data_IF_451758952821
#
_entry.id   IF_451758952821
#
_cell.length_a   1.000
_cell.length_b   1.000
_cell.length_c   1.000
_cell.angle_alpha   90.00
_cell.angle_beta   90.00
_cell.angle_gamma   90.00
#
_symmetry.space_group_name_H-M   'P 1'
#
loop_
_entity.id
_entity.type
_entity.pdbx_description
1 polymer ?
#
# COMPACT_ATOMS: atom_id res chain seq x y z
N UNK A 1 -2.06 -8.56 37.98
CA UNK A 1 -2.90 -9.22 37.14
C UNK A 1 -2.98 -7.73 36.38
N UNK A 2 -2.54 -7.18 35.21
CA UNK A 2 -2.80 -6.66 34.16
C UNK A 2 -4.00 -6.78 33.72
N UNK A 3 -5.18 -5.78 33.89
CA UNK A 3 -6.04 -6.07 33.27
C UNK A 3 -6.33 -5.81 32.00
N UNK A 4 -6.35 -6.37 31.02
CA UNK A 4 -6.86 -6.89 29.68
C UNK A 4 -7.47 -5.67 29.39
N UNK A 5 -7.06 -4.43 28.45
CA UNK A 5 -7.85 -3.74 27.87
C UNK A 5 -8.81 -4.21 26.70
N UNK A 6 -10.20 -3.54 26.67
CA UNK A 6 -11.09 -4.40 25.54
C UNK A 6 -10.36 -4.27 24.50
N UNK A 7 -10.30 -5.58 23.72
CA UNK A 7 -9.92 -5.52 22.05
C UNK A 7 -10.35 -4.04 21.19
N UNK A 8 -9.11 -3.54 20.77
CA UNK A 8 -9.55 -2.49 19.84
C UNK A 8 -10.64 -2.72 18.62
N UNK A 9 -11.87 -2.06 18.83
CA UNK A 9 -12.81 -1.53 17.46
C UNK A 9 -12.17 -1.44 16.17
N UNK A 10 -12.73 -2.27 15.20
CA UNK A 10 -12.40 -1.69 14.28
C UNK A 10 -12.25 -0.12 13.41
N UNK A 11 -13.18 0.46 14.43
CA UNK A 11 -12.99 1.92 14.06
C UNK A 11 -11.80 2.66 14.56
N UNK A 12 -11.24 2.37 15.41
CA UNK A 12 -9.87 2.53 16.03
C UNK A 12 -8.95 2.13 15.53
N UNK A 13 -8.78 0.98 15.12
CA UNK A 13 -7.75 0.37 14.28
C UNK A 13 -7.49 1.37 13.07
N UNK A 14 -8.45 1.78 12.36
CA UNK A 14 -8.80 2.41 11.18
C UNK A 14 -8.11 3.92 11.51
N UNK A 15 -8.77 4.60 12.75
CA UNK A 15 -8.73 5.54 12.73
C UNK A 15 -7.10 5.96 13.13
N UNK A 16 -6.51 5.06 13.81
CA UNK A 16 -4.68 4.67 13.99
C UNK A 16 -4.09 4.79 12.95
N UNK A 17 -4.57 4.05 11.43
CA UNK A 17 -3.79 3.89 10.41
C UNK A 17 -4.14 5.39 9.61
N UNK A 18 -5.11 6.07 9.17
CA UNK A 18 -5.74 7.03 8.30
C UNK A 18 -5.02 8.18 8.34
N UNK A 19 -4.19 8.66 9.61
CA UNK A 19 -2.95 9.69 9.57
C UNK A 19 -1.81 9.56 8.47
N UNK A 20 -0.97 7.93 8.74
CA UNK A 20 0.35 7.31 8.27
C UNK A 20 -0.33 7.27 6.77
N UNK A 21 -1.72 6.69 6.03
CA UNK A 21 -1.85 6.74 5.08
C UNK A 21 -2.37 7.62 4.06
N UNK A 22 -2.81 9.07 5.07
CA UNK A 22 -3.18 9.90 4.02
C UNK A 22 -1.39 10.67 3.70
N UNK A 23 -1.00 11.16 4.94
CA UNK A 23 0.23 11.54 4.85
C UNK A 23 1.31 10.83 3.61
N UNK A 24 1.42 9.47 3.21
CA UNK A 24 1.95 8.82 2.47
C UNK A 24 1.78 8.67 0.97
N UNK A 25 0.53 9.51 1.02
CA UNK A 25 -0.46 9.91 0.00
C UNK A 25 0.14 11.41 -0.39
N UNK A 26 -0.27 12.52 0.35
CA UNK A 26 0.65 13.65 0.05
C UNK A 26 1.70 13.54 -0.36
N UNK A 27 2.47 12.83 0.82
CA UNK A 27 4.29 13.05 0.42
C UNK A 27 4.29 12.54 -0.88
N UNK A 28 3.72 11.22 -1.56
CA UNK A 28 4.06 10.81 -2.99
C UNK A 28 3.29 12.08 -4.13
N UNK A 29 2.45 12.66 -3.83
CA UNK A 29 2.09 13.54 -4.68
C UNK A 29 3.25 14.74 -5.02
N UNK A 30 3.46 15.26 -3.36
CA UNK A 30 4.38 15.83 -3.89
C UNK A 30 5.76 15.65 -4.15
N UNK A 31 6.14 14.43 -3.96
CA UNK A 31 7.14 14.26 -4.78
C UNK A 31 7.23 13.55 -6.32
N UNK A 32 5.76 13.26 -6.48
CA UNK A 32 5.65 13.51 -8.04
C UNK A 32 5.55 14.66 -8.38
N UNK A 33 5.24 15.45 -8.18
CA UNK A 33 5.21 16.76 -8.68
C UNK A 33 6.13 17.52 -8.78
N UNK A 34 7.41 17.23 -7.74
CA UNK A 34 8.78 17.71 -7.87
C UNK A 34 9.16 17.00 -9.23
N UNK A 35 9.25 16.02 -9.20
CA UNK A 35 9.88 15.10 -10.12
C UNK A 35 9.44 15.44 -11.40
N UNK A 36 8.06 15.66 -12.09
CA UNK A 36 7.68 16.37 -13.05
C UNK A 36 8.02 17.98 -12.83
N UNK A 37 7.93 18.19 -12.55
CA UNK A 37 8.98 19.96 -12.83
C UNK A 37 10.52 19.81 -12.85
N UNK A 38 11.08 18.66 -12.19
CA UNK A 38 12.59 18.64 -12.25
C UNK A 38 13.00 18.36 -13.89
N UNK A 39 11.87 17.35 -14.07
CA UNK A 39 11.93 16.56 -15.30
C UNK A 39 12.04 17.78 -16.51
N UNK A 40 11.17 18.36 -16.28
CA UNK A 40 10.86 19.93 -16.91
C UNK A 40 11.79 20.86 -17.14
N UNK A 41 12.34 20.88 -16.21
CA UNK A 41 13.33 22.13 -16.00
C UNK A 41 14.96 21.86 -16.24
N UNK A 42 15.46 20.48 -15.89
CA UNK A 42 16.40 20.04 -15.97
C UNK A 42 16.81 18.98 -16.79
N UNK A 43 16.12 18.35 -17.50
CA UNK A 43 15.76 16.78 -18.32
C UNK A 43 15.12 17.29 -19.88
N UNK A 44 14.89 18.38 -20.64
CA UNK A 44 13.95 18.89 -21.49
C UNK A 44 12.89 18.34 -21.38
N UNK A 45 12.09 18.02 -20.22
CA UNK A 45 11.03 17.15 -20.29
C UNK A 45 11.02 15.76 -20.87
N UNK A 46 12.05 15.24 -20.73
CA UNK A 46 12.26 13.70 -21.74
C UNK A 46 11.80 12.85 -20.24
N UNK A 47 10.37 12.30 -20.60
CA UNK A 47 9.58 11.73 -19.36
C UNK A 47 10.34 10.06 -19.39
N UNK A 48 10.71 9.16 -18.47
CA UNK A 48 11.49 8.03 -18.80
C UNK A 48 9.98 7.17 -18.18
N UNK A 49 9.84 5.94 -19.08
CA UNK A 49 8.42 5.66 -19.09
C UNK A 49 7.54 4.94 -17.86
N UNK A 50 8.42 4.88 -16.57
CA UNK A 50 7.26 4.56 -15.61
C UNK A 50 6.85 6.36 -15.22
N UNK A 51 7.12 7.22 -15.01
CA UNK A 51 6.17 8.27 -15.94
C UNK A 51 4.89 8.73 -16.41
N UNK A 52 4.84 7.59 -17.57
CA UNK A 52 3.73 7.89 -18.22
C UNK A 52 2.91 6.42 -17.79
N UNK A 53 3.07 5.47 -17.24
CA UNK A 53 2.66 4.69 -15.96
C UNK A 53 1.81 5.20 -15.08
N UNK A 54 2.29 6.17 -14.51
CA UNK A 54 1.53 6.96 -13.35
C UNK A 54 1.52 6.03 -11.83
N UNK A 55 0.49 5.78 -11.31
CA UNK A 55 0.28 4.93 -9.99
C UNK A 55 0.68 3.47 -10.43
N UNK A 56 0.50 3.08 -11.33
CA UNK A 56 0.94 1.57 -12.25
C UNK A 56 2.43 1.79 -12.76
N UNK A 57 3.29 2.49 -12.19
CA UNK A 57 5.10 2.31 -12.67
C UNK A 57 5.31 0.68 -12.14
N UNK A 58 6.20 0.00 -13.13
CA UNK A 58 6.84 -0.89 -12.46
C UNK A 58 5.65 -2.32 -12.45
N UNK A 59 5.75 -2.97 -11.18
CA UNK A 59 5.01 -3.99 -10.97
C UNK A 59 3.60 -3.52 -10.64
N UNK A 60 3.32 -2.58 -10.91
CA UNK A 60 1.66 -1.94 -11.00
C UNK A 60 1.69 -2.39 -12.24
N UNK A 61 2.16 -2.13 -13.69
CA UNK A 61 1.65 -2.27 -14.87
C UNK A 61 1.31 -3.90 -14.76
N UNK A 62 1.93 -5.03 -14.49
CA UNK A 62 1.95 -5.96 -14.57
C UNK A 62 0.50 -6.96 -14.05
N UNK A 63 0.40 -6.09 -12.83
CA UNK A 63 -1.15 -6.07 -12.51
C UNK A 63 -1.51 -5.59 -12.68
N UNK A 64 -1.75 -4.41 -13.43
CA UNK A 64 -3.17 -3.62 -14.26
C UNK A 64 -3.48 -4.96 -15.28
N UNK A 65 -2.08 -5.17 -16.13
CA UNK A 65 -2.36 -6.28 -17.26
C UNK A 65 -2.69 -7.43 -17.08
N UNK A 66 -2.46 -8.76 -15.85
CA UNK A 66 -3.15 -9.29 -15.41
C UNK A 66 -4.48 -9.27 -15.17
N UNK A 67 -4.86 -8.21 -14.61
CA UNK A 67 -6.42 -8.06 -13.55
C UNK A 67 -7.33 -7.85 -15.41
N UNK A 68 -6.68 -7.17 -16.57
CA UNK A 68 -7.52 -6.75 -17.73
C UNK A 68 -7.23 -8.12 -18.47
N UNK A 69 -5.98 -8.57 -18.70
CA UNK A 69 -6.12 -9.58 -19.79
C UNK A 69 -5.91 -11.03 -19.62
N UNK A 70 -5.04 -11.05 -18.39
CA UNK A 70 -4.61 -12.86 -17.35
C UNK A 70 -3.32 -12.52 -18.06
N UNK A 71 -2.74 -13.47 -18.01
CA UNK A 71 -1.52 -13.83 -18.13
C UNK A 71 -0.67 -13.76 -19.32
N UNK A 72 -1.79 -13.86 -20.03
CA UNK A 72 -1.45 -14.02 -21.71
C UNK A 72 -1.30 -12.38 -21.80
N UNK A 73 -1.74 -10.89 -21.47
CA UNK A 73 -1.52 -10.00 -21.56
C UNK A 73 -0.07 -9.45 -21.02
N UNK A 74 0.56 -10.64 -20.58
CA UNK A 74 1.70 -10.15 -20.28
C UNK A 74 3.13 -11.15 -20.54
N UNK A 75 4.30 -10.32 -20.80
CA UNK A 75 5.44 -11.67 -20.52
C UNK A 75 5.68 -12.22 -20.32
N UNK A 76 6.58 -13.24 -20.52
CA UNK A 76 6.49 -14.79 -19.54
C UNK A 76 7.34 -14.57 -18.21
N UNK A 77 8.03 -13.50 -18.47
CA UNK A 77 8.09 -12.82 -16.83
C UNK A 77 7.52 -12.21 -15.82
N UNK A 78 6.23 -12.28 -16.01
CA UNK A 78 5.13 -12.32 -15.72
C UNK A 78 4.08 -13.14 -15.13
N UNK A 79 4.66 -14.36 -14.94
CA UNK A 79 4.15 -15.49 -14.08
C UNK A 79 4.64 -15.39 -12.62
N UNK A 80 5.68 -14.11 -12.58
CA UNK A 80 6.19 -14.57 -10.99
C UNK A 80 4.92 -13.85 -10.10
N UNK A 81 4.25 -13.15 -10.81
CA UNK A 81 2.97 -12.19 -9.67
C UNK A 81 1.67 -12.91 -9.52
N UNK A 82 1.69 -12.56 -8.10
CA UNK A 82 0.68 -14.02 -7.36
C UNK A 82 -0.94 -13.43 -8.04
N UNK A 83 -1.48 -14.36 -8.54
CA UNK A 83 -2.89 -13.97 -9.23
C UNK A 83 -3.65 -13.52 -7.99
N UNK A 84 -3.47 -13.76 -6.64
CA UNK A 84 -4.98 -12.90 -5.96
C UNK A 84 -5.52 -12.08 -6.34
N UNK A 85 -3.93 -10.98 -5.99
CA UNK A 85 -3.80 -9.39 -6.22
C UNK A 85 -5.12 -8.89 -7.49
N UNK A 86 -4.82 -8.75 -8.83
CA UNK A 86 -5.32 -8.69 -9.66
C UNK A 86 -7.11 -9.84 -10.17
N UNK A 87 -6.83 -10.78 -9.39
CA UNK A 87 -8.05 -11.23 -9.32
C UNK A 87 -8.80 -10.69 -8.63
N UNK A 88 -8.80 -9.83 -7.56
CA UNK A 88 -9.36 -9.51 -6.49
C UNK A 88 -9.90 -7.74 -7.38
N UNK A 89 -8.84 -7.46 -8.06
CA UNK A 89 -9.18 -5.84 -8.41
C UNK A 89 -9.82 -6.22 -10.05
N UNK A 90 -9.53 -7.16 -10.58
CA UNK A 90 -10.58 -7.53 -12.21
C UNK A 90 -10.38 -6.00 -12.96
N UNK A 91 -9.80 -5.06 -13.11
CA UNK A 91 -10.02 -3.68 -13.56
C UNK A 91 -9.00 -2.74 -12.93
N UNK A 92 -8.09 -2.15 -13.75
CA UNK A 92 -7.38 -1.26 -13.42
C UNK A 92 -7.77 -0.43 -12.09
N UNK A 93 -8.68 0.13 -11.62
CA UNK A 93 -8.99 0.77 -10.95
C UNK A 93 -9.54 0.07 -9.68
N UNK A 94 -10.05 -1.02 -9.89
CA UNK A 94 -10.16 -2.24 -8.99
C UNK A 94 -8.95 -2.44 -8.44
N UNK A 95 -7.91 -2.85 -9.39
CA UNK A 95 -6.26 -2.79 -8.13
C UNK A 95 -5.53 -1.79 -7.64
N UNK A 96 -6.12 -0.64 -7.87
CA UNK A 96 -5.90 0.37 -7.02
C UNK A 96 -5.92 0.59 -6.03
N UNK A 97 -7.60 0.43 -6.15
CA UNK A 97 -8.85 0.32 -4.70
C UNK A 97 -7.90 -1.01 -3.99
N UNK A 98 -7.96 -2.07 -4.00
CA UNK A 98 -7.12 -3.15 -3.93
C UNK A 98 -6.11 -3.18 -2.60
N UNK A 99 -5.44 -2.29 -3.78
CA UNK A 99 -3.83 -1.96 -3.10
C UNK A 99 -4.03 -0.90 -2.11
N UNK A 100 -4.55 -0.05 -2.18
CA UNK A 100 -4.93 1.41 -1.21
C UNK A 100 -5.33 0.75 -0.19
N UNK A 101 -6.92 0.37 -0.13
CA UNK A 101 -7.73 -0.15 1.10
C UNK A 101 -6.85 -1.18 1.37
N UNK A 102 -6.30 -2.24 1.21
CA UNK A 102 -4.99 -3.17 2.06
C UNK A 102 -3.95 -2.64 2.53
N UNK A 103 -3.20 -1.27 2.30
CA UNK A 103 -2.77 -0.39 2.59
C UNK A 103 -3.35 -0.10 3.82
N UNK A 104 -3.99 0.42 3.92
CA UNK A 104 -4.93 0.90 4.99
C UNK A 104 -5.23 0.00 6.05
N UNK A 105 -5.92 -1.58 5.66
CA UNK A 105 -5.73 -2.60 6.77
C UNK A 105 -4.75 -3.05 7.37
N UNK A 106 -3.70 -2.96 6.13
CA UNK A 106 -2.25 -2.96 6.60
C UNK A 106 -1.86 -2.83 8.15
N UNK A 107 -2.21 -1.06 8.02
CA UNK A 107 -2.04 -0.46 9.33
C UNK A 107 -2.98 -0.48 10.76
N UNK A 108 -3.99 -0.61 9.84
CA UNK A 108 -5.14 -0.78 10.89
C UNK A 108 -4.93 -2.18 11.72
N UNK A 109 -4.28 -3.47 10.89
CA UNK A 109 -4.15 -4.51 11.98
C UNK A 109 -2.93 -4.41 12.54
N UNK A 110 -1.87 -3.95 12.14
CA UNK A 110 -0.12 -3.87 12.85
C UNK A 110 -0.64 -2.64 14.12
N UNK A 111 -1.69 -1.69 13.84
CA UNK A 111 -2.01 -0.95 15.09
C UNK A 111 -2.87 -1.90 16.14
N UNK A 112 -3.70 -2.77 15.63
CA UNK A 112 -4.08 -4.29 16.92
C UNK A 112 -2.98 -4.87 16.89
N UNK A 113 -2.15 -5.45 16.43
CA UNK A 113 -1.16 -6.61 16.48
C UNK A 113 -0.05 -6.01 17.84
N UNK A 114 0.09 -4.70 17.68
CA UNK A 114 1.11 -3.74 18.36
C UNK A 114 0.20 -3.87 19.81
N UNK A 115 -0.90 -3.03 19.81
CA UNK A 115 -1.75 -3.29 21.36
C UNK A 115 -1.97 -4.14 21.48
N UNK A 116 -2.50 -5.58 20.81
CA UNK A 116 -2.12 -6.61 21.51
C UNK A 116 -1.14 -7.01 22.32
N UNK A 117 0.45 -6.75 21.62
CA UNK A 117 1.27 -7.62 21.82
C UNK A 117 2.22 -6.65 23.46
N UNK A 118 1.63 -5.19 22.87
CA UNK A 118 2.69 -4.38 24.38
C UNK A 118 1.28 -4.02 25.28
N UNK A 119 0.17 -3.34 24.89
CA UNK A 119 -0.67 -2.98 25.70
C UNK A 119 -0.51 -1.49 25.53
N UNK A 120 0.12 -0.75 24.63
CA UNK A 120 0.71 0.29 24.43
C UNK A 120 -0.54 0.85 23.37
N UNK A 121 -1.21 1.99 23.35
CA UNK A 121 -1.68 2.30 22.59
C UNK A 121 -1.37 3.18 21.58
N UNK A 122 -0.30 4.33 22.04
CA UNK A 122 1.22 5.21 21.74
C UNK A 122 1.54 4.66 20.86
N UNK A 123 2.37 3.67 21.20
CA UNK A 123 3.51 2.62 20.43
C UNK A 123 2.75 1.96 19.20
N UNK A 124 1.59 1.62 19.48
CA UNK A 124 0.41 0.70 18.32
C UNK A 124 0.18 2.39 17.01
N UNK A 125 -0.17 3.52 17.42
CA UNK A 125 -0.27 4.49 16.92
C UNK A 125 0.87 4.90 15.87
N UNK A 126 1.92 4.70 16.43
CA UNK A 126 3.45 5.47 15.72
C UNK A 126 3.40 4.16 14.81
N UNK A 127 3.40 3.27 15.75
CA UNK A 127 3.71 1.57 14.40
C UNK A 127 3.08 1.71 13.02
N UNK A 128 1.49 1.81 13.43
CA UNK A 128 0.83 1.85 12.18
C UNK A 128 1.06 3.10 11.53
N UNK A 129 1.65 4.29 11.69
CA UNK A 129 2.26 5.84 10.87
C UNK A 129 3.32 4.96 10.82
N UNK A 130 4.17 3.96 11.21
CA UNK A 130 5.59 4.21 10.21
C UNK A 130 5.57 3.00 9.41
N UNK A 131 4.43 1.85 8.90
CA UNK A 131 3.94 1.37 8.20
C UNK A 131 4.03 2.11 6.88
N UNK A 132 2.89 3.25 7.05
CA UNK A 132 3.01 3.96 5.66
C UNK A 132 3.95 5.01 4.99
N UNK A 133 4.82 5.17 6.34
CA UNK A 133 5.77 6.54 5.99
C UNK A 133 7.55 6.14 5.68
N UNK A 134 7.80 5.00 6.41
CA UNK A 134 8.48 4.22 5.79
C UNK A 134 9.34 4.14 4.67
N UNK A 135 10.55 4.71 4.15
CA UNK A 135 10.87 4.67 2.87
C UNK A 135 10.88 4.31 1.65
N UNK A 136 10.13 2.74 2.01
CA UNK A 136 10.30 1.81 0.81
C UNK A 136 8.55 1.87 1.07
N UNK A 137 7.83 2.86 1.74
CA UNK A 137 6.19 2.24 1.86
C UNK A 137 5.38 2.98 0.85
N UNK A 138 6.10 3.92 0.09
CA UNK A 138 5.62 4.47 -1.35
C UNK A 138 5.34 3.08 -2.01
N UNK A 139 5.52 2.00 -1.96
CA UNK A 139 4.71 0.62 -2.22
C UNK A 139 3.41 0.96 -2.09
N UNK A 140 3.11 0.84 -1.09
CA UNK A 140 1.75 1.32 -0.37
C UNK A 140 0.42 2.02 -1.04
N UNK A 141 1.20 3.15 -2.03
CA UNK A 141 -0.07 3.53 -2.29
C UNK A 141 0.54 3.74 -3.81
N UNK A 142 1.20 2.43 -4.51
CA UNK A 142 1.14 2.53 -6.23
C UNK A 142 -0.10 1.43 -6.15
N UNK A 143 -0.08 0.90 -7.37
CA UNK A 143 -0.84 -0.07 -7.57
C UNK A 143 -0.01 -2.26 -7.21
N UNK A 144 0.33 -1.69 -6.39
CA UNK A 144 1.14 -3.04 -5.83
C UNK A 144 0.77 -3.94 -4.63
N UNK A 145 0.82 -4.94 -4.56
CA UNK A 145 0.37 -6.13 -3.74
C UNK A 145 0.53 -6.56 -1.95
N UNK A 146 1.42 -5.14 -2.11
CA UNK A 146 2.24 -5.39 -0.88
C UNK A 146 1.36 -4.97 0.35
N UNK A 147 0.32 -4.34 -0.13
CA UNK A 147 -0.55 -3.80 1.19
C UNK A 147 -1.58 -4.62 1.57
N UNK A 148 -2.26 -5.29 0.80
CA UNK A 148 -3.15 -6.62 0.71
C UNK A 148 -2.06 -7.91 1.33
N UNK A 149 -1.14 -8.05 0.71
CA UNK A 149 0.11 -9.12 1.86
C UNK A 149 0.41 -8.62 3.22
N UNK A 150 0.68 -7.19 3.23
CA UNK A 150 0.89 -7.02 4.89
C UNK A 150 -0.25 -7.33 5.37
N UNK A 151 -1.55 -7.11 5.35
CA UNK A 151 -2.85 -6.94 5.50
C UNK A 151 -3.12 -8.57 6.24
N UNK A 152 -2.82 -9.95 5.19
CA UNK A 152 -2.90 -11.11 5.28
C UNK A 152 -1.95 -11.35 6.78
N UNK A 153 -0.78 -11.46 5.79
CA UNK A 153 0.51 -11.18 7.43
C UNK A 153 0.18 -10.79 8.69
N UNK A 154 -0.15 -9.77 8.91
CA UNK A 154 -0.61 -9.27 10.20
C UNK A 154 -1.86 -9.40 10.80
N UNK A 155 -2.51 -9.96 9.90
CA UNK A 155 -3.88 -10.92 10.15
C UNK A 155 -3.67 -12.36 10.67
N UNK A 156 -3.04 -13.29 10.36
CA UNK A 156 -1.84 -14.07 10.38
C UNK A 156 -1.52 -14.08 12.13
N UNK A 157 -0.98 -13.57 12.24
CA UNK A 157 -0.14 -13.10 13.34
C UNK A 157 -0.96 -12.74 14.88
N UNK A 158 -2.35 -12.06 14.31
CA UNK A 158 -3.23 -12.03 15.30
C UNK A 158 -4.17 -13.07 15.62
N UNK A 159 -4.15 -14.35 14.81
CA UNK A 159 -5.17 -15.24 14.73
C UNK A 159 -4.38 -16.34 15.88
#
# INVERSE_FOLDING_TARGET
>A
MTQASPPAGWRDDLRAALPGWVAARALLLVAWGLALALIEVRLDGVRPEPAHQGLFAWDGAYYRDIAVGGYDAVDPGGVRFHPLFPLLGQSPLGVLLVANVGALLAGALVHRLVRAETGDADLARRSATMVALAPAAFVLALAYAEGPFLALAAAHLLA
#
